data_IF_583112858274
#
_entry.id   IF_583112858274
#
_cell.length_a   1.000
_cell.length_b   1.000
_cell.length_c   1.000
_cell.angle_alpha   90.00
_cell.angle_beta   90.00
_cell.angle_gamma   90.00
#
_symmetry.space_group_name_H-M   'P 1'
#
loop_
_entity.id
_entity.type
_entity.pdbx_description
1 polymer ?
#
# COMPACT_ATOMS: atom_id res chain seq x y z
N UNK A 1 46.44 34.75 28.47
CA UNK A 1 45.27 34.37 27.70
C UNK A 1 44.96 33.41 27.01
N UNK A 2 45.37 31.93 27.48
CA UNK A 2 45.53 30.98 26.48
C UNK A 2 44.44 29.76 26.80
N UNK A 3 43.41 29.57 27.39
CA UNK A 3 41.97 29.10 28.04
C UNK A 3 41.12 28.49 27.25
N UNK A 4 40.39 29.55 26.61
CA UNK A 4 39.35 28.95 26.20
C UNK A 4 39.17 28.97 24.43
N UNK A 5 40.31 28.47 23.84
CA UNK A 5 40.62 27.47 22.48
C UNK A 5 40.21 25.69 22.42
N UNK A 6 40.79 24.96 23.99
CA UNK A 6 40.34 24.05 24.14
C UNK A 6 39.56 23.81 24.18
N UNK A 7 38.03 24.45 24.80
CA UNK A 7 36.88 24.12 24.92
C UNK A 7 35.69 24.31 23.54
N UNK A 8 36.34 25.16 23.02
CA UNK A 8 35.59 25.68 21.53
C UNK A 8 35.69 24.51 20.47
N UNK A 9 36.90 23.63 20.70
CA UNK A 9 37.33 22.65 19.57
C UNK A 9 36.57 21.76 20.38
N UNK A 10 36.32 20.80 21.41
CA UNK A 10 35.30 20.07 22.20
C UNK A 10 34.08 19.92 21.62
N UNK A 11 33.54 21.36 21.93
CA UNK A 11 31.89 21.83 21.47
C UNK A 11 31.98 21.85 19.78
N UNK A 12 32.91 22.06 18.99
CA UNK A 12 32.27 22.18 17.67
C UNK A 12 32.77 20.06 17.43
N UNK A 13 33.61 19.46 18.09
CA UNK A 13 33.48 18.20 17.86
C UNK A 13 32.37 17.19 18.50
N UNK A 14 31.88 17.67 19.72
CA UNK A 14 30.69 17.53 19.64
C UNK A 14 29.72 17.43 19.08
N UNK A 15 29.39 18.90 18.40
CA UNK A 15 28.52 19.51 17.79
C UNK A 15 28.01 18.23 15.90
N UNK A 16 29.38 18.43 15.95
CA UNK A 16 30.20 17.53 14.56
C UNK A 16 29.41 16.01 14.68
N UNK A 17 29.68 15.49 15.65
CA UNK A 17 29.61 13.96 16.08
C UNK A 17 28.20 13.94 16.23
N UNK A 18 27.06 14.89 16.65
CA UNK A 18 25.69 15.42 17.15
C UNK A 18 24.72 15.91 15.82
N UNK A 19 25.57 15.87 14.80
CA UNK A 19 24.99 16.18 13.32
C UNK A 19 24.36 14.70 12.45
N UNK A 20 25.86 14.05 13.10
CA UNK A 20 25.55 12.59 12.60
C UNK A 20 24.64 11.85 13.46
N UNK A 21 23.76 12.53 14.39
CA UNK A 21 22.93 11.63 14.39
C UNK A 21 21.83 11.32 13.37
N UNK A 22 21.86 9.78 13.23
CA UNK A 22 21.08 9.39 12.38
C UNK A 22 19.61 9.82 11.65
N UNK A 23 19.56 10.81 10.92
CA UNK A 23 18.28 10.71 10.25
C UNK A 23 17.87 9.12 9.66
N UNK A 24 16.42 9.27 10.28
CA UNK A 24 16.15 7.98 9.68
C UNK A 24 16.16 7.84 8.87
N UNK A 25 16.93 6.33 7.81
CA UNK A 25 17.07 6.30 6.06
C UNK A 25 16.07 6.29 6.29
N UNK A 26 15.43 6.94 5.23
CA UNK A 26 14.21 7.42 4.84
C UNK A 26 13.93 6.56 3.71
N UNK A 27 12.99 5.67 4.43
CA UNK A 27 12.44 4.19 4.95
C UNK A 27 11.87 4.31 3.33
N UNK A 28 12.21 3.49 2.27
CA UNK A 28 12.24 2.97 0.92
C UNK A 28 12.94 1.41 0.39
N UNK A 29 11.48 0.91 0.61
CA UNK A 29 11.59 -0.64 -0.30
C UNK A 29 10.77 -1.09 -1.31
N UNK A 30 11.56 -1.94 -2.08
CA UNK A 30 10.34 -2.31 -3.02
C UNK A 30 9.27 -3.42 -2.51
N UNK A 31 7.96 -3.51 -2.10
CA UNK A 31 6.93 -4.14 -1.56
C UNK A 31 7.04 -5.08 -2.74
N UNK A 32 7.05 -6.22 -2.64
CA UNK A 32 6.42 -7.99 -3.37
C UNK A 32 5.23 -8.18 -2.33
N UNK A 33 3.96 -8.41 -3.22
CA UNK A 33 2.85 -9.24 -2.62
C UNK A 33 2.50 -10.07 -3.44
N UNK A 34 2.32 -11.50 -2.77
CA UNK A 34 2.12 -12.67 -3.98
C UNK A 34 0.98 -13.33 -3.05
N UNK A 35 0.03 -13.79 -3.50
CA UNK A 35 -1.11 -14.71 -3.00
C UNK A 35 0.05 -16.13 -3.60
N UNK A 36 -1.04 -17.33 -2.81
CA UNK A 36 -0.61 -18.59 -3.03
C UNK A 36 -0.63 -19.48 -3.90
N UNK A 37 -0.96 -19.22 -5.38
CA UNK A 37 -1.21 -19.30 -6.70
C UNK A 37 -0.09 -19.01 -7.77
N UNK A 38 0.56 -18.21 -7.61
CA UNK A 38 1.63 -17.91 -8.21
C UNK A 38 3.32 -17.30 -7.75
N UNK A 39 2.99 -18.40 -7.26
CA UNK A 39 4.92 -18.29 -6.67
C UNK A 39 6.01 -17.74 -7.26
N UNK A 40 5.73 -18.41 -8.28
CA UNK A 40 6.82 -18.87 -9.34
C UNK A 40 7.33 -17.21 -9.47
N UNK A 41 6.44 -16.53 -10.51
CA UNK A 41 7.00 -15.34 -10.60
C UNK A 41 7.49 -14.08 -9.50
N UNK A 42 6.57 -13.80 -8.44
CA UNK A 42 7.02 -12.93 -7.60
C UNK A 42 8.45 -13.46 -6.92
N UNK A 43 8.41 -14.75 -6.97
CA UNK A 43 9.39 -15.37 -6.48
C UNK A 43 11.27 -14.67 -7.03
N UNK A 44 10.94 -15.21 -8.65
CA UNK A 44 11.96 -14.61 -9.97
C UNK A 44 12.07 -13.34 -9.60
N UNK A 45 11.62 -12.17 -9.32
CA UNK A 45 11.16 -10.78 -9.48
C UNK A 45 12.16 -10.59 -7.81
N UNK A 46 11.58 -10.81 -6.93
CA UNK A 46 12.22 -10.94 -5.40
C UNK A 46 14.11 -11.39 -5.69
N UNK A 47 13.97 -12.04 -6.07
CA UNK A 47 15.83 -12.48 -6.01
C UNK A 47 16.24 -12.28 -6.99
N UNK A 48 15.95 -11.63 -8.19
CA UNK A 48 16.54 -10.46 -9.49
C UNK A 48 16.50 -9.36 -8.90
N UNK A 49 15.72 -8.97 -7.78
CA UNK A 49 15.74 -7.38 -7.26
C UNK A 49 16.79 -7.69 -6.14
N UNK A 50 16.87 -8.64 -5.26
CA UNK A 50 17.79 -8.93 -4.37
C UNK A 50 19.21 -8.99 -4.97
N UNK A 51 19.39 -9.85 -5.82
CA UNK A 51 20.60 -10.23 -6.50
C UNK A 51 21.43 -8.78 -6.92
N UNK A 52 20.36 -7.71 -6.93
CA UNK A 52 20.73 -6.27 -7.53
C UNK A 52 20.84 -5.32 -6.89
N UNK A 53 21.01 -5.99 -5.49
CA UNK A 53 20.89 -4.88 -4.23
C UNK A 53 19.85 -4.39 -3.82
N UNK A 54 18.74 -4.00 -4.47
CA UNK A 54 17.37 -3.57 -3.97
C UNK A 54 17.14 -4.33 -2.44
N UNK A 55 16.53 -3.33 -1.62
CA UNK A 55 15.71 -3.36 -0.28
C UNK A 55 14.57 -4.09 -0.72
N UNK A 56 14.01 -5.47 -0.54
CA UNK A 56 12.72 -6.10 -0.75
C UNK A 56 12.10 -6.62 0.30
N UNK A 57 10.75 -6.16 0.68
CA UNK A 57 9.84 -6.73 1.43
C UNK A 57 8.91 -7.92 0.64
N UNK A 58 9.10 -8.88 1.37
CA UNK A 58 8.13 -9.59 -0.05
C UNK A 58 7.19 -10.84 1.37
N UNK A 59 6.10 -10.32 0.90
CA UNK A 59 5.04 -11.07 1.45
C UNK A 59 4.26 -12.04 1.06
N UNK A 60 4.11 -13.22 0.96
CA UNK A 60 3.69 -14.70 0.38
C UNK A 60 3.16 -15.36 1.04
N UNK A 61 1.56 -15.54 0.28
CA UNK A 61 0.53 -16.82 0.53
C UNK A 61 0.18 -16.41 1.97
N UNK A 62 -0.17 -17.11 2.77
CA UNK A 62 -0.88 -16.71 4.42
C UNK A 62 -0.37 -15.51 4.81
N UNK A 63 0.81 -15.24 4.78
CA UNK A 63 1.25 -13.90 5.24
C UNK A 63 0.76 -12.43 4.29
N UNK A 64 0.13 -12.80 3.27
CA UNK A 64 -0.23 -11.76 2.48
C UNK A 64 -1.70 -11.04 3.05
N UNK A 65 -2.11 -11.22 4.16
CA UNK A 65 -2.91 -10.22 4.73
C UNK A 65 -3.34 -8.52 4.34
N UNK A 66 -4.43 -8.65 4.17
CA UNK A 66 -4.58 -7.12 4.42
C UNK A 66 -4.13 -6.33 4.80
N UNK A 67 -3.74 -6.49 6.34
CA UNK A 67 -3.13 -5.92 6.96
C UNK A 67 -1.55 -5.64 6.69
N UNK A 68 -0.79 -7.11 6.24
CA UNK A 68 0.36 -7.09 6.08
C UNK A 68 0.43 -5.88 4.88
N UNK A 69 -0.53 -6.22 3.34
CA UNK A 69 -0.48 -5.59 2.37
C UNK A 69 -0.61 -4.05 2.76
N UNK A 70 -1.10 -3.53 3.76
CA UNK A 70 -1.15 -1.99 3.65
C UNK A 70 0.01 -1.33 4.54
N UNK A 71 0.47 -2.05 5.58
CA UNK A 71 1.90 -1.97 6.53
C UNK A 71 2.58 -2.05 5.15
N UNK A 72 2.89 -2.88 4.20
CA UNK A 72 3.94 -2.96 3.28
C UNK A 72 4.53 -1.74 2.58
N UNK A 73 2.70 -1.05 2.23
CA UNK A 73 2.92 -0.23 1.42
C UNK A 73 3.16 0.94 1.77
N UNK A 74 3.55 1.20 3.25
CA UNK A 74 4.52 2.23 4.02
C UNK A 74 5.48 2.80 3.71
N UNK A 75 5.76 4.07 2.95
CA UNK A 75 6.99 4.83 1.99
C UNK A 75 7.37 3.45 1.54
N UNK A 76 7.17 2.83 0.97
CA UNK A 76 7.70 1.77 -0.34
C UNK A 76 8.04 2.66 -1.79
N UNK A 77 9.16 2.40 -2.39
CA UNK A 77 9.55 3.46 -3.41
C UNK A 77 9.07 2.51 -5.02
N UNK A 78 8.28 1.21 -4.46
CA UNK A 78 8.00 0.81 -5.45
C UNK A 78 6.67 -0.59 -4.92
N UNK A 79 5.25 -0.92 -6.23
CA UNK A 79 4.76 -1.72 -5.00
C UNK A 79 4.90 -2.41 -6.36
N UNK A 80 4.43 -4.26 -6.01
CA UNK A 80 4.70 -5.17 -7.16
C UNK A 80 3.62 -5.75 -6.19
N UNK A 81 2.47 -6.20 -7.44
CA UNK A 81 1.27 -7.24 -6.76
C UNK A 81 1.26 -8.37 -7.40
N UNK A 82 0.97 -9.09 -7.11
CA UNK A 82 0.68 -10.19 -8.01
C UNK A 82 -0.24 -11.35 -7.45
N UNK A 83 -1.50 -11.12 -7.71
CA UNK A 83 -2.48 -11.82 -7.45
C UNK A 83 -3.93 -11.87 -7.58
N UNK A 84 -4.81 -12.06 -7.09
CA UNK A 84 -6.45 -11.72 -7.55
C UNK A 84 -6.70 -10.58 -7.29
N UNK A 85 -7.35 -9.82 -8.14
CA UNK A 85 -8.27 -8.72 -8.23
C UNK A 85 -9.67 -9.06 -8.05
N UNK A 86 -10.58 -8.14 -7.13
CA UNK A 86 -11.96 -8.53 -6.89
C UNK A 86 -12.59 -7.13 -7.36
N UNK A 87 -14.16 -7.49 -7.05
CA UNK A 87 -14.93 -6.37 -7.45
C UNK A 87 -16.05 -6.50 -6.90
N UNK A 88 -16.78 -5.29 -6.67
CA UNK A 88 -18.00 -5.65 -5.54
C UNK A 88 -19.38 -5.72 -6.18
N UNK A 89 -19.62 -4.85 -7.70
CA UNK A 89 -20.88 -4.65 -7.90
C UNK A 89 -20.88 -4.77 -9.50
N UNK A 90 -22.10 -5.10 -10.27
CA UNK A 90 -21.87 -4.85 -11.93
C UNK A 90 -22.32 -6.34 -12.09
N UNK A 91 -22.28 -7.07 -13.55
CA UNK A 91 -23.23 -8.32 -14.12
C UNK A 91 -22.07 -9.17 -14.76
N UNK A 92 -20.45 -8.93 -14.83
CA UNK A 92 -20.12 -9.64 -14.98
C UNK A 92 -19.84 -11.31 -14.74
N UNK A 93 -20.39 -12.03 -15.66
CA UNK A 93 -20.89 -13.37 -15.93
C UNK A 93 -19.86 -14.38 -16.33
N UNK A 94 -18.76 -14.35 -15.68
CA UNK A 94 -17.33 -14.94 -16.41
C UNK A 94 -17.65 -15.38 -17.92
N UNK A 95 -18.35 -14.28 -18.47
CA UNK A 95 -18.15 -14.78 -19.78
C UNK A 95 -18.64 -12.93 -20.69
N UNK A 96 -17.83 -12.30 -19.61
CA UNK A 96 -17.80 -10.83 -20.31
C UNK A 96 -19.10 -10.15 -19.20
N UNK A 97 -19.42 -8.93 -19.64
CA UNK A 97 -20.61 -8.18 -18.79
C UNK A 97 -20.02 -6.69 -18.30
N UNK A 98 -20.10 -6.09 -17.59
CA UNK A 98 -19.78 -4.73 -16.72
C UNK A 98 -19.36 -5.03 -15.30
N UNK A 99 -18.34 -4.26 -15.04
CA UNK A 99 -17.49 -4.50 -13.87
C UNK A 99 -17.50 -3.09 -12.98
N UNK A 100 -18.11 -2.63 -12.22
CA UNK A 100 -18.57 -1.42 -11.51
C UNK A 100 -17.30 -1.49 -10.00
N UNK A 101 -17.01 -0.25 -9.74
CA UNK A 101 -16.12 -0.15 -8.56
C UNK A 101 -17.11 -0.30 -7.14
N UNK A 102 -16.63 -0.26 -6.23
CA UNK A 102 -15.20 -0.67 -5.79
C UNK A 102 -14.60 -1.93 -6.36
N UNK A 103 -13.44 -1.51 -6.96
CA UNK A 103 -12.02 -3.02 -7.26
C UNK A 103 -11.53 -3.31 -5.92
N UNK A 104 -11.16 -4.21 -5.53
CA UNK A 104 -9.78 -4.74 -4.38
C UNK A 104 -8.82 -5.62 -4.86
N UNK A 105 -7.56 -5.27 -3.92
CA UNK A 105 -6.62 -6.12 -4.10
C UNK A 105 -7.23 -7.32 -3.15
N UNK A 106 -6.51 -8.66 -3.16
CA UNK A 106 -7.29 -9.74 -2.46
C UNK A 106 -5.95 -10.39 -1.49
N UNK A 107 -6.08 -9.88 -0.27
CA UNK A 107 -5.07 -10.57 0.57
C UNK A 107 -5.97 -12.25 1.40
N UNK A 108 -5.06 -12.56 1.83
CA UNK A 108 -5.78 -13.80 2.27
C UNK A 108 -6.22 -13.90 3.78
N UNK A 109 -6.97 -13.04 4.07
CA UNK A 109 -7.52 -12.70 4.90
C UNK A 109 -9.27 -11.75 4.57
N UNK A 110 -9.08 -11.11 3.33
CA UNK A 110 -9.74 -10.57 2.80
C UNK A 110 -9.29 -9.58 1.79
N UNK A 111 -10.21 -8.49 1.69
CA UNK A 111 -10.17 -7.41 0.27
C UNK A 111 -9.71 -6.15 1.22
N UNK A 112 -8.79 -5.60 0.28
CA UNK A 112 -8.26 -4.24 0.43
C UNK A 112 -9.22 -3.51 -0.79
N UNK A 113 -10.03 -2.80 -0.70
CA UNK A 113 -10.96 -2.30 -1.44
C UNK A 113 -10.46 -0.95 -1.76
N UNK A 114 -10.34 -0.59 -3.09
CA UNK A 114 -10.46 1.00 -3.20
C UNK A 114 -12.06 1.74 -3.83
N UNK A 115 -11.91 3.01 -2.87
CA UNK A 115 -12.68 3.58 -2.47
C UNK A 115 -12.44 4.88 -3.30
N UNK A 116 -12.95 5.19 -4.61
CA UNK A 116 -12.33 6.60 -5.34
C UNK A 116 -10.65 6.71 -5.76
N UNK A 117 -10.70 7.57 -4.67
CA UNK A 117 -8.81 7.92 -4.80
C UNK A 117 -8.00 7.77 -3.22
N UNK A 118 -8.78 6.43 -3.01
CA UNK A 118 -8.45 6.01 -0.88
C UNK A 118 -8.46 4.48 -1.14
N UNK A 119 -8.37 3.97 -0.18
CA UNK A 119 -8.33 2.70 0.06
C UNK A 119 -8.92 2.04 1.11
N UNK A 120 -10.20 0.87 1.68
CA UNK A 120 -10.62 0.82 3.04
C UNK A 120 -10.14 -0.82 3.23
N UNK A 121 -9.88 -1.25 4.57
CA UNK A 121 -9.87 -2.41 4.61
C UNK A 121 -11.13 -3.43 4.84
N UNK A 122 -12.69 -3.03 4.44
CA UNK A 122 -13.50 -3.08 4.35
C UNK A 122 -14.27 -2.09 3.72
N UNK A 123 -15.63 -2.72 3.30
CA UNK A 123 -17.13 -1.79 2.53
C UNK A 123 -17.35 -0.38 4.07
N UNK A 124 -17.71 0.23 3.75
CA UNK A 124 -18.25 1.64 5.22
C UNK A 124 -16.90 1.73 6.02
N UNK A 125 -15.84 1.07 6.42
CA UNK A 125 -14.47 1.38 7.19
C UNK A 125 -14.14 2.69 6.64
N UNK A 126 -13.19 3.12 7.93
CA UNK A 126 -12.49 4.19 7.24
C UNK A 126 -11.55 4.31 6.60
N UNK A 127 -11.93 5.24 5.43
CA UNK A 127 -10.33 5.10 4.57
C UNK A 127 -9.49 6.01 4.74
N UNK A 128 -8.25 5.67 3.44
CA UNK A 128 -7.27 6.37 4.30
C UNK A 128 -6.39 6.60 2.54
N UNK A 129 -5.33 7.07 2.28
CA UNK A 129 -4.37 7.44 0.91
C UNK A 129 -3.57 6.01 1.57
N UNK A 130 -2.81 5.46 -0.13
CA UNK A 130 -2.41 4.39 -0.03
C UNK A 130 -0.88 4.88 0.43
N UNK A 131 -0.01 4.52 1.71
CA UNK A 131 0.60 4.89 2.00
C UNK A 131 2.32 4.95 2.05
N UNK A 132 2.20 4.97 0.40
CA UNK A 132 3.51 4.65 -0.49
C UNK A 132 3.90 6.41 -0.91
N UNK A 133 5.47 6.13 -0.91
CA UNK A 133 5.67 7.62 -1.57
C UNK A 133 5.35 8.16 -2.85
N UNK A 134 4.86 9.33 -2.98
CA UNK A 134 4.34 9.88 -4.29
C UNK A 134 5.65 9.50 -5.62
N UNK A 135 4.46 9.93 -6.55
CA UNK A 135 5.83 9.34 -8.47
C UNK A 135 6.53 8.07 -8.23
N UNK A 136 5.67 6.95 -7.24
CA UNK A 136 6.49 5.66 -7.43
C UNK A 136 5.74 4.87 -8.48
N UNK A 137 6.05 3.59 -9.06
CA UNK A 137 5.17 2.57 -9.78
C UNK A 137 4.85 2.04 -8.84
N UNK A 138 3.79 1.24 -9.59
CA UNK A 138 2.64 0.19 -8.52
C UNK A 138 2.29 -0.31 -10.04
N UNK A 139 2.80 -1.25 -9.62
CA UNK A 139 2.95 -2.29 -10.65
C UNK A 139 2.02 -4.02 -10.23
N UNK A 140 0.72 -4.34 -10.97
CA UNK A 140 0.02 -5.27 -10.65
C UNK A 140 0.10 -6.47 -11.96
N UNK A 141 0.29 -7.80 -11.55
CA UNK A 141 0.77 -8.52 -12.30
C UNK A 141 -0.50 -10.08 -12.05
N UNK A 142 -1.37 -10.39 -12.81
CA UNK A 142 -2.43 -11.15 -12.53
C UNK A 142 -3.58 -10.62 -11.96
N UNK A 143 -3.87 -9.73 -11.58
CA UNK A 143 -4.86 -8.97 -10.82
C UNK A 143 -6.25 -8.45 -11.78
N UNK A 144 -6.78 -9.73 -11.94
CA UNK A 144 -8.15 -9.30 -12.66
C UNK A 144 -8.85 -7.92 -12.62
N UNK A 145 -9.62 -7.60 -13.41
CA UNK A 145 -10.08 -6.21 -13.78
C UNK A 145 -8.83 -5.29 -13.88
N UNK A 146 -7.28 -5.35 -13.17
CA UNK A 146 -6.85 -4.47 -13.16
C UNK A 146 -6.26 -3.89 -14.95
N UNK A 147 -6.06 -4.68 -15.52
CA UNK A 147 -5.91 -4.22 -17.02
C UNK A 147 -7.35 -3.85 -17.82
N UNK A 148 -8.89 -4.26 -17.47
CA UNK A 148 -9.91 -4.26 -18.14
C UNK A 148 -10.31 -6.02 -18.48
N UNK A 149 -9.29 -6.45 -18.40
CA UNK A 149 -9.60 -8.38 -18.44
C UNK A 149 -9.63 -9.40 -16.90
N UNK A 150 -10.35 -10.29 -17.37
CA UNK A 150 -10.94 -11.48 -16.17
C UNK A 150 -10.65 -12.71 -17.03
N UNK A 151 -9.53 -13.37 -16.87
CA UNK A 151 -8.73 -14.14 -17.65
C UNK A 151 -8.01 -14.20 -18.71
N UNK A 152 -8.97 -14.69 -19.66
CA UNK A 152 -9.11 -14.80 -21.29
C UNK A 152 -10.60 -13.79 -21.70
N UNK A 153 -11.24 -13.10 -20.76
CA UNK A 153 -12.32 -12.12 -21.25
C UNK A 153 -12.20 -10.88 -20.83
N UNK A 154 -12.62 -9.93 -21.91
CA UNK A 154 -12.53 -8.27 -21.90
C UNK A 154 -13.71 -8.12 -21.00
N UNK A 155 -13.66 -6.90 -20.06
CA UNK A 155 -15.14 -6.66 -19.63
C UNK A 155 -15.55 -5.83 -20.67
N UNK A 156 -16.99 -5.30 -20.49
CA UNK A 156 -17.57 -4.55 -21.87
C UNK A 156 -17.25 -2.93 -21.47
N UNK A 157 -17.09 -2.79 -20.24
CA UNK A 157 -16.56 -1.11 -19.78
C UNK A 157 -15.25 -0.93 -19.55
N UNK A 158 -14.30 -1.71 -20.07
CA UNK A 158 -12.53 -1.77 -19.54
C UNK A 158 -12.05 -0.57 -19.50
N UNK A 159 -12.10 0.57 -20.03
CA UNK A 159 -11.68 1.80 -19.67
C UNK A 159 -11.82 2.47 -18.54
N UNK A 160 -13.41 2.30 -17.87
CA UNK A 160 -13.21 2.21 -16.96
C UNK A 160 -13.21 1.72 -15.46
N UNK A 161 -13.29 0.42 -16.05
CA UNK A 161 -12.81 -0.37 -15.25
C UNK A 161 -11.43 -0.06 -14.61
N UNK A 162 -10.45 -0.13 -15.50
CA UNK A 162 -9.14 0.40 -15.32
C UNK A 162 -8.65 1.68 -14.65
N UNK A 163 -9.61 2.60 -14.72
CA UNK A 163 -9.53 3.93 -14.56
C UNK A 163 -9.97 3.79 -12.77
N UNK A 164 -11.13 3.15 -12.53
CA UNK A 164 -11.46 3.46 -11.40
C UNK A 164 -10.65 2.19 -10.24
N UNK A 165 -9.87 1.22 -10.60
CA UNK A 165 -9.18 0.77 -10.55
C UNK A 165 -7.84 1.36 -9.98
N UNK A 166 -6.96 1.78 -10.91
CA UNK A 166 -5.92 2.59 -10.59
C UNK A 166 -6.25 3.58 -9.45
N UNK A 167 -7.71 4.08 -9.40
CA UNK A 167 -7.48 5.45 -9.00
C UNK A 167 -7.56 5.28 -7.01
N UNK A 168 -7.37 4.31 -6.38
CA UNK A 168 -6.67 3.88 -5.36
C UNK A 168 -5.02 4.01 -4.92
N UNK A 169 -4.64 3.78 -6.54
CA UNK A 169 -3.02 4.23 -6.51
C UNK A 169 -2.36 5.83 -6.97
N UNK A 170 -3.46 5.62 -7.71
CA UNK A 170 -2.73 7.39 -8.66
C UNK A 170 -3.28 8.51 -7.74
N UNK A 171 -4.72 8.28 -7.00
CA UNK A 171 -5.14 9.09 -5.54
C UNK A 171 -3.64 9.30 -4.78
N UNK A 172 -2.82 8.42 -4.31
CA UNK A 172 -1.41 9.05 -3.86
C UNK A 172 -0.51 8.89 -4.78
N UNK A 173 -1.16 9.62 -5.97
CA UNK A 173 0.09 9.98 -7.02
C UNK A 173 1.19 8.71 -8.00
N UNK A 174 0.39 7.24 -7.25
CA UNK A 174 1.51 6.61 -7.78
C UNK A 174 1.40 6.46 -9.68
N UNK A 175 2.44 5.75 -10.24
CA UNK A 175 2.05 5.48 -11.88
C UNK A 175 1.75 3.88 -11.67
N UNK A 176 0.46 3.56 -12.42
CA UNK A 176 0.10 2.37 -12.19
C UNK A 176 0.06 1.98 -13.54
N UNK A 177 0.83 0.89 -13.47
CA UNK A 177 0.94 -0.22 -14.55
C UNK A 177 0.32 -1.70 -14.38
N UNK A 178 -0.28 -1.75 -14.71
CA UNK A 178 -1.14 -3.55 -15.13
C UNK A 178 -1.05 -4.31 -15.92
N UNK A 179 -0.83 -5.66 -15.86
CA UNK A 179 -0.90 -7.00 -16.75
C UNK A 179 -1.76 -7.95 -16.28
N UNK A 180 -1.97 -8.94 -17.29
CA UNK A 180 -2.09 -9.74 -17.24
C UNK A 180 -1.62 -11.32 -17.91
N UNK A 181 -0.58 -10.38 -18.80
CA UNK A 181 0.55 -11.44 -19.48
C UNK A 181 1.28 -12.32 -18.44
N UNK A 182 1.27 -13.18 -18.72
CA UNK A 182 3.15 -14.49 -17.98
C UNK A 182 4.03 -13.88 -18.15
N UNK A 183 4.21 -12.54 -17.02
CA UNK A 183 5.44 -12.23 -17.56
C UNK A 183 5.12 -10.98 -16.67
N UNK A 184 6.84 -10.62 -15.81
CA UNK A 184 7.20 -9.43 -15.78
C UNK A 184 8.24 -8.75 -16.39
N UNK A 185 7.63 -8.46 -17.72
CA UNK A 185 8.28 -7.73 -19.00
C UNK A 185 9.05 -6.13 -18.28
N UNK A 186 7.86 -6.01 -17.91
CA UNK A 186 7.72 -3.96 -17.31
C UNK A 186 9.30 -4.09 -16.34
N UNK A 187 8.88 -4.90 -15.45
CA UNK A 187 10.09 -5.13 -14.58
C UNK A 187 11.55 -4.89 -15.00
N UNK A 188 11.78 -6.50 -15.68
CA UNK A 188 12.72 -6.64 -16.30
C UNK A 188 13.68 -5.45 -17.05
N UNK A 189 12.81 -4.83 -18.00
CA UNK A 189 13.45 -3.57 -18.94
C UNK A 189 13.49 -2.73 -17.74
N UNK A 190 13.80 -1.95 -16.96
CA UNK A 190 13.65 -1.54 -15.76
C UNK A 190 14.93 -1.60 -15.29
N UNK A 191 15.30 -3.28 -15.10
CA UNK A 191 16.58 -4.05 -14.61
C UNK A 191 17.40 -4.10 -15.78
N UNK A 192 16.88 -3.88 -16.89
CA UNK A 192 17.79 -4.09 -18.03
C UNK A 192 18.16 -2.62 -18.64
N UNK A 193 17.99 -1.23 -17.91
CA UNK A 193 18.44 -0.06 -17.40
C UNK A 193 17.29 0.86 -18.52
N UNK A 194 16.20 0.28 -18.62
CA UNK A 194 14.87 1.17 -18.56
C UNK A 194 15.12 2.79 -17.80
N UNK A 195 15.06 3.73 -18.42
CA UNK A 195 15.10 4.88 -17.73
C UNK A 195 13.46 5.91 -16.96
N UNK A 196 12.54 5.17 -17.62
CA UNK A 196 11.26 5.51 -17.04
C UNK A 196 10.00 4.66 -17.53
N UNK A 197 9.27 4.80 -17.69
CA UNK A 197 7.85 3.83 -18.03
C UNK A 197 7.83 4.02 -20.06
N UNK A 198 7.82 5.28 -20.52
CA UNK A 198 8.17 5.12 -21.53
C UNK A 198 8.91 4.30 -22.37
N UNK A 199 10.38 4.42 -21.92
CA UNK A 199 11.02 3.42 -22.30
C UNK A 199 11.21 2.00 -22.01
N UNK A 200 10.76 1.69 -20.98
CA UNK A 200 10.04 0.59 -20.94
C UNK A 200 9.41 -0.11 -21.38
N UNK A 201 8.03 0.80 -21.78
CA UNK A 201 7.14 0.33 -22.73
C UNK A 201 7.51 0.22 -24.43
N UNK A 202 8.26 0.73 -23.96
CA UNK A 202 9.31 0.29 -25.80
C UNK A 202 9.92 -0.77 -25.73
N UNK A 203 10.37 -1.30 -24.68
CA UNK A 203 11.16 -2.43 -25.23
C UNK A 203 10.25 -3.52 -23.90
N UNK A 204 9.29 -3.34 -24.35
CA UNK A 204 8.04 -4.31 -23.57
C UNK A 204 7.90 -5.18 -24.40
N UNK A 205 7.45 -6.79 -24.68
CA UNK A 205 6.60 -7.29 -25.41
C UNK A 205 5.49 -6.72 -26.26
N UNK A 206 4.41 -6.17 -24.83
CA UNK A 206 3.11 -5.80 -25.16
C UNK A 206 3.17 -4.51 -24.85
N UNK A 207 3.39 -3.56 -26.01
CA UNK A 207 3.74 -2.26 -26.16
C UNK A 207 2.92 -1.84 -25.97
N UNK A 208 2.15 -0.54 -24.67
CA UNK A 208 1.15 0.00 -24.80
C UNK A 208 1.35 1.53 -25.54
N UNK A 209 0.01 1.54 -26.69
CA UNK A 209 -0.04 2.58 -27.94
C UNK A 209 -0.88 3.46 -27.66
N UNK A 210 -2.45 2.68 -27.06
CA UNK A 210 -3.58 3.43 -27.24
C UNK A 210 -3.97 4.18 -25.95
N UNK A 211 -4.61 5.39 -26.01
CA UNK A 211 -5.02 6.39 -25.02
C UNK A 211 -6.80 6.53 -24.90
N UNK A 212 -7.41 6.23 -24.09
CA UNK A 212 -8.70 6.75 -23.85
C UNK A 212 -8.68 7.65 -22.92
N UNK A 213 -9.26 9.24 -23.37
CA UNK A 213 -9.78 10.15 -22.31
C UNK A 213 -10.94 9.83 -21.03
N UNK A 214 -11.14 9.47 -19.98
CA UNK A 214 -11.88 9.28 -19.02
C UNK A 214 -12.02 10.19 -17.75
N UNK A 215 -13.35 10.69 -17.83
CA UNK A 215 -13.29 11.80 -16.51
C UNK A 215 -11.93 12.63 -16.43
N UNK A 216 -11.30 13.26 -17.99
CA UNK A 216 -10.39 13.97 -17.48
C UNK A 216 -8.90 13.37 -17.18
N UNK A 217 -8.70 11.73 -17.18
CA UNK A 217 -7.65 11.08 -17.49
C UNK A 217 -7.36 10.13 -18.57
N UNK A 218 -6.21 10.17 -18.64
CA UNK A 218 -5.51 9.29 -20.24
C UNK A 218 -5.80 7.80 -19.05
N UNK A 219 -6.00 7.53 -20.00
CA UNK A 219 -6.24 5.34 -19.49
C UNK A 219 -5.72 4.95 -20.68
N UNK A 220 -4.12 4.38 -20.61
CA UNK A 220 -3.26 3.95 -21.94
C UNK A 220 -3.84 2.27 -21.60
N UNK A 221 -4.04 1.77 -22.77
CA UNK A 221 -4.03 0.35 -22.76
C UNK A 221 -3.77 -0.30 -24.51
N UNK A 222 -3.88 -1.30 -24.63
CA UNK A 222 -3.63 -1.80 -25.56
C UNK A 222 -4.90 -2.42 -26.32
N UNK A 223 -5.04 -2.15 -27.61
CA UNK A 223 -6.69 -2.81 -28.23
C UNK A 223 -6.49 -4.49 -28.29
N UNK A 224 -7.70 -4.16 -27.05
CA UNK A 224 -8.14 -6.14 -26.68
C UNK A 224 -6.31 -6.46 -25.96
N UNK A 225 -5.59 -5.86 -25.98
CA UNK A 225 -4.25 -6.56 -25.08
C UNK A 225 -4.39 -6.33 -23.67
N UNK A 226 -3.86 -6.91 -22.80
CA UNK A 226 -4.03 -7.25 -21.53
C UNK A 226 -3.05 -6.58 -20.66
N UNK A 227 -2.70 -5.15 -20.87
CA UNK A 227 -1.57 -4.67 -20.24
C UNK A 227 -2.56 -3.07 -20.44
N UNK A 228 -2.24 -2.07 -19.20
CA UNK A 228 -2.88 -1.14 -18.88
C UNK A 228 -1.96 -0.54 -18.05
N UNK A 229 -1.61 1.10 -17.84
CA UNK A 229 -0.93 2.36 -17.84
C UNK A 229 -1.74 3.57 -17.62
N UNK A 230 -1.72 4.18 -16.51
CA UNK A 230 -2.54 5.24 -15.36
C UNK A 230 -1.09 5.85 -14.80
N UNK A 231 -1.29 7.21 -15.39
CA UNK A 231 -0.11 7.73 -14.74
C UNK A 231 0.86 8.76 -15.67
N UNK A 232 2.22 8.72 -15.22
CA UNK A 232 3.22 9.90 -15.85
C UNK A 232 3.99 8.73 -16.73
N UNK A 233 4.29 8.27 -17.69
CA UNK A 233 5.21 7.91 -18.61
C UNK A 233 6.66 8.17 -18.06
N UNK A 234 6.79 9.74 -17.63
CA UNK A 234 8.39 9.86 -17.39
C UNK A 234 8.77 9.11 -15.96
N UNK A 235 7.60 8.32 -15.15
CA UNK A 235 7.99 7.89 -13.86
C UNK A 235 8.89 6.96 -14.02
N UNK A 236 9.67 6.21 -13.27
CA UNK A 236 10.70 5.82 -12.98
C UNK A 236 10.56 4.60 -11.92
N UNK A 237 11.42 3.64 -11.94
CA UNK A 237 11.40 2.48 -10.82
C UNK A 237 12.94 3.07 -10.02
N UNK A 238 12.55 2.58 -8.83
CA UNK A 238 13.98 3.29 -7.66
C UNK A 238 14.76 2.35 -8.68
N UNK A 239 16.33 3.14 -8.44
CA UNK A 239 17.40 2.35 -8.15
C UNK A 239 17.21 1.63 -6.74
N UNK A 240 18.95 0.91 -6.85
CA UNK A 240 19.10 0.14 -5.71
C UNK A 240 19.33 1.17 -4.50
N UNK A 241 20.14 1.92 -4.60
CA UNK A 241 20.29 3.19 -4.01
C UNK A 241 19.57 3.99 -3.69
N UNK A 242 18.04 4.34 -4.32
CA UNK A 242 17.19 4.46 -3.56
C UNK A 242 16.47 4.18 -2.44
N UNK A 243 16.91 3.00 -2.54
CA UNK A 243 15.90 1.82 -1.63
C UNK A 243 16.51 1.75 -0.42
N UNK A 244 15.85 1.74 0.77
CA UNK A 244 16.20 1.32 2.32
C UNK A 244 15.74 0.00 2.99
N UNK A 245 16.05 -0.46 3.96
CA UNK A 245 15.68 -1.37 5.02
C UNK A 245 14.08 -1.25 5.11
N UNK A 246 13.11 -1.98 4.82
CA UNK A 246 11.62 -1.97 5.50
C UNK A 246 11.65 -2.03 7.08
N UNK A 247 10.67 -0.71 7.92
CA UNK A 247 10.71 -0.78 8.96
C UNK A 247 9.60 -0.90 9.76
N UNK A 248 9.27 -2.19 10.26
CA UNK A 248 8.09 -2.80 10.46
C UNK A 248 7.29 -2.02 11.77
N UNK A 249 7.82 -1.70 12.22
CA UNK A 249 7.82 -1.19 13.69
C UNK A 249 6.92 0.42 13.63
N UNK A 250 7.65 1.33 12.31
CA UNK A 250 7.09 2.63 12.26
C UNK A 250 5.88 2.12 11.55
N UNK A 251 5.65 1.06 10.41
CA UNK A 251 4.59 0.75 9.65
C UNK A 251 3.41 0.47 10.81
N UNK A 252 3.74 -0.29 11.51
CA UNK A 252 2.67 -1.14 12.19
C UNK A 252 2.50 0.64 12.82
N UNK A 253 3.00 1.20 13.85
CA UNK A 253 2.42 2.63 14.25
C UNK A 253 1.45 3.45 13.29
N UNK A 254 2.02 3.17 12.15
CA UNK A 254 1.45 4.27 10.92
C UNK A 254 -0.44 3.88 10.92
N UNK A 255 -0.21 2.22 10.80
CA UNK A 255 -0.99 1.48 10.67
C UNK A 255 -2.12 1.45 11.94
N UNK A 256 -1.66 1.35 12.50
CA UNK A 256 -2.89 1.54 14.53
C UNK A 256 -3.62 2.87 14.23
N UNK A 257 -2.82 4.04 14.00
CA UNK A 257 -2.91 5.46 13.90
C UNK A 257 -4.36 5.83 12.96
N UNK A 258 -3.62 5.42 11.57
CA UNK A 258 -4.56 5.19 10.25
C UNK A 258 -5.55 4.52 9.66
N UNK A 259 -4.88 3.44 9.79
CA UNK A 259 -6.02 2.07 9.35
C UNK A 259 -6.93 1.65 10.71
N UNK A 260 -6.14 0.71 11.18
CA UNK A 260 -6.83 0.12 12.30
C UNK A 260 -7.57 1.53 13.39
N UNK A 261 -7.51 2.12 13.48
CA UNK A 261 -8.25 3.49 14.14
C UNK A 261 -8.77 3.12 15.03
N UNK A 262 -8.35 2.58 16.12
CA UNK A 262 -9.01 2.19 17.67
C UNK A 262 -10.23 1.52 17.71
N UNK A 263 -10.54 0.25 17.52
CA UNK A 263 -11.61 -0.65 18.51
C UNK A 263 -11.73 0.27 19.79
N UNK A 264 -10.79 0.58 20.32
CA UNK A 264 -10.51 1.14 21.44
C UNK A 264 -9.48 2.78 21.21
N UNK A 265 -10.02 3.84 21.58
CA UNK A 265 -9.27 5.03 21.54
C UNK A 265 -7.51 4.40 22.34
N UNK A 266 -6.86 5.75 22.25
CA UNK A 266 -5.88 5.97 23.09
C UNK A 266 -6.42 6.37 24.32
N UNK A 267 -6.89 5.62 24.89
CA UNK A 267 -7.12 5.72 26.27
C UNK A 267 -5.59 5.18 26.94
N UNK A 268 -4.65 6.00 27.70
CA UNK A 268 -3.66 5.08 28.55
C UNK A 268 -4.58 4.67 29.62
N UNK A 269 -4.96 3.54 29.03
CA UNK A 269 -5.77 2.33 29.96
C UNK A 269 -4.72 2.25 31.14
N UNK A 270 -4.69 2.31 32.24
CA UNK A 270 -4.08 2.34 33.52
C UNK A 270 -4.69 1.24 33.79
N UNK A 271 -5.42 0.58 32.90
CA UNK A 271 -6.48 -1.02 33.38
C UNK A 271 -5.53 -1.72 34.44
N UNK A 272 -5.33 -1.75 35.72
CA UNK A 272 -4.82 -2.90 36.57
C UNK A 272 -5.60 -3.81 36.37
N UNK A 273 -5.30 -5.06 35.76
CA UNK A 273 -5.48 -6.62 35.99
C UNK A 273 -5.86 -6.68 37.49
N UNK A 274 -7.05 -6.58 37.99
CA UNK A 274 -7.14 -7.29 39.31
C UNK A 274 -7.41 -9.02 39.72
N UNK A 275 -8.21 -9.48 38.44
CA UNK A 275 -8.57 -10.66 38.56
C UNK A 275 -8.88 -11.53 37.52
N UNK A 276 -8.42 -12.63 36.79
CA UNK A 276 -8.45 -13.55 35.56
C UNK A 276 -8.68 -14.64 36.57
N UNK A 277 -10.60 -15.23 36.09
CA UNK A 277 -10.70 -16.48 36.20
C UNK A 277 -11.51 -17.12 35.21
N UNK A 278 -11.30 -18.58 34.96
CA UNK A 278 -12.06 -19.24 34.04
C UNK A 278 -13.08 -20.03 34.28
N UNK A 279 -14.31 -19.86 33.99
CA UNK A 279 -15.53 -20.95 33.87
C UNK A 279 -16.09 -21.29 33.22
N UNK A 280 -15.95 -22.54 32.85
CA UNK A 280 -16.20 -23.32 31.55
C UNK A 280 -15.55 -22.49 30.39
N UNK A 281 -16.35 -22.61 29.05
CA UNK A 281 -15.42 -21.70 27.91
C UNK A 281 -15.28 -20.36 27.99
N UNK A 282 -15.89 -19.71 29.00
CA UNK A 282 -15.39 -18.23 29.24
C UNK A 282 -14.14 -17.54 29.89
N UNK A 283 -13.68 -17.14 29.77
CA UNK A 283 -13.14 -15.97 30.40
C UNK A 283 -13.47 -14.90 30.90
N UNK A 284 -13.57 -14.59 32.22
CA UNK A 284 -13.99 -14.06 33.09
C UNK A 284 -12.32 -12.92 33.19
N UNK A 285 -12.51 -11.51 32.48
CA UNK A 285 -11.67 -10.66 33.01
C UNK A 285 -12.45 -9.18 33.91
N UNK A 286 -12.03 -8.81 35.56
CA UNK A 286 -12.67 -8.16 36.04
C UNK A 286 -11.39 -7.36 36.05
N UNK A 287 -11.82 -5.79 35.53
CA UNK A 287 -11.13 -4.52 34.83
C UNK A 287 -11.68 -3.59 36.49
N UNK A 288 -10.55 -2.80 37.18
CA UNK A 288 -10.86 -2.02 37.91
C UNK A 288 -10.85 -0.57 37.29
N UNK A 289 -11.58 0.27 36.61
CA UNK A 289 -11.39 1.66 36.49
C UNK A 289 -11.63 2.85 37.05
N UNK A 290 -10.67 3.49 37.51
CA UNK A 290 -10.50 4.74 38.25
C UNK A 290 -11.61 5.59 38.28
N UNK A 291 -12.28 5.26 39.36
CA UNK A 291 -13.71 6.31 38.98
C UNK A 291 -13.81 7.79 39.22
N UNK A 292 -13.14 8.56 38.80
CA UNK A 292 -12.49 9.92 39.04
C UNK A 292 -12.40 10.15 37.16
N UNK A 293 -11.84 9.37 36.70
CA UNK A 293 -11.92 8.79 35.20
C UNK A 293 -13.09 8.58 34.98
N UNK A 294 -13.73 8.08 34.88
CA UNK A 294 -15.65 7.65 34.47
C UNK A 294 -16.02 8.64 34.55
N UNK A 295 -15.76 9.02 35.42
CA UNK A 295 -16.35 10.84 35.88
C UNK A 295 -16.44 11.25 34.79
N UNK A 296 -15.24 11.94 34.38
CA UNK A 296 -14.43 13.06 34.04
C UNK A 296 -15.15 12.74 31.69
N UNK A 297 -15.04 11.27 31.67
CA UNK A 297 -15.73 11.08 30.35
C UNK A 297 -17.13 11.60 30.63
N UNK A 298 -18.12 11.35 31.99
CA UNK A 298 -19.38 11.44 31.42
C UNK A 298 -19.67 13.19 31.39
N UNK A 299 -18.77 13.73 31.95
CA UNK A 299 -18.74 15.31 31.94
C UNK A 299 -18.76 16.34 30.55
N UNK A 300 -17.41 15.18 29.99
CA UNK A 300 -17.21 15.79 28.57
C UNK A 300 -18.28 15.48 27.33
N UNK A 301 -19.08 14.45 27.49
CA UNK A 301 -19.95 14.16 26.69
C UNK A 301 -21.25 14.31 27.25
N UNK A 302 -21.48 15.34 28.24
CA UNK A 302 -22.58 15.77 28.94
C UNK A 302 -22.78 17.06 28.49
N UNK A 303 -22.32 17.65 27.63
CA UNK A 303 -21.88 18.70 27.25
C UNK A 303 -22.58 19.25 25.53
N UNK A 304 -22.46 18.33 25.19
CA UNK A 304 -23.19 17.71 23.31
C UNK A 304 -24.87 17.69 23.87
N UNK A 305 -25.14 17.78 24.73
CA UNK A 305 -26.94 17.75 24.63
C UNK A 305 -27.53 18.90 25.12
N UNK A 306 -27.17 19.96 25.38
CA UNK A 306 -27.51 21.25 26.29
C UNK A 306 -26.73 22.62 25.60
N UNK A 307 -27.30 23.06 23.94
CA UNK A 307 -27.04 23.97 23.49
C UNK A 307 -28.62 24.33 22.72
N UNK A 308 -29.75 24.14 23.27
CA UNK A 308 -30.54 24.50 22.35
C UNK A 308 -30.49 26.53 21.80
N UNK A 309 -31.45 26.44 21.04
CA UNK A 309 -32.97 26.44 21.29
C UNK A 309 -33.86 25.68 19.83
#
# INVERSE_FOLDING_TARGET
MYGNSKNLLKVAIVMMVCIFIFLPAAEAHVLIVSDSNNYNEASKIAKTLKNKGYHVLWIYGKNATTKNIIKGMYKADAVIYEGHGGYESGNYDQNGGTASPPFALIGSDGFVWGVGSQMSMGLGQKTFKAPFKKNIPVILLHACFSDGWVENKEVANPTATVYNFARMFTGAGANYYATGWSGAEIIYDFLGGATSFADANNKNFEKITKSTSYNGTLVWRNEHGIAAFVGDWNGKFPTAAQTTPYNDAAAEKWYDSNVAGNVFGNVDWDIIKTNVYSSWNYLYVTFKVNLEHFLRLLSKYSSVVTKNP
#
